data_IF_898460964538
#
_entry.id   IF_898460964538
#
_cell.length_a   1.000
_cell.length_b   1.000
_cell.length_c   1.000
_cell.angle_alpha   90.00
_cell.angle_beta   90.00
_cell.angle_gamma   90.00
#
_symmetry.space_group_name_H-M   'P 1'
#
loop_
_entity.id
_entity.type
_entity.pdbx_description
1 polymer ?
#
# COMPACT_ATOMS: atom_id res chain seq x y z
N UNK A 1 19.97 -4.23 -8.72
CA UNK A 1 18.76 -4.68 -8.63
C UNK A 1 17.73 -2.96 -9.37
N UNK A 2 17.33 -3.53 -10.25
CA UNK A 2 16.99 -2.11 -11.09
C UNK A 2 17.55 -1.33 -11.64
N UNK A 3 19.16 -1.88 -11.90
CA UNK A 3 20.34 -1.10 -12.67
C UNK A 3 19.94 -0.14 -14.48
N UNK A 4 18.48 -0.64 -14.78
CA UNK A 4 18.34 -0.26 -16.03
C UNK A 4 17.22 1.07 -15.58
N UNK A 5 16.79 1.05 -14.52
CA UNK A 5 15.98 2.01 -14.41
C UNK A 5 16.18 3.46 -13.62
N UNK A 6 15.61 4.77 -14.10
CA UNK A 6 15.52 5.64 -12.52
C UNK A 6 14.68 5.35 -11.39
N UNK A 7 14.89 5.22 -10.16
CA UNK A 7 14.20 5.08 -9.16
C UNK A 7 13.45 6.07 -8.49
N UNK A 8 12.35 6.72 -8.78
CA UNK A 8 11.70 7.69 -7.84
C UNK A 8 11.06 7.37 -6.60
N UNK A 9 11.05 7.82 -5.14
CA UNK A 9 10.89 7.09 -4.02
C UNK A 9 10.02 7.87 -3.19
N UNK A 10 8.60 8.99 -3.62
CA UNK A 10 8.37 9.31 -2.78
C UNK A 10 8.12 9.50 -1.08
N UNK A 11 8.39 10.20 -0.49
CA UNK A 11 7.05 10.18 0.94
C UNK A 11 6.17 10.31 0.80
N UNK A 12 4.65 9.97 1.10
CA UNK A 12 3.73 10.55 0.88
C UNK A 12 3.57 11.52 1.75
N UNK A 13 2.22 12.54 1.48
CA UNK A 13 1.97 13.31 2.05
C UNK A 13 1.53 13.59 3.60
N UNK A 14 2.45 13.59 4.23
CA UNK A 14 2.28 13.22 6.05
C UNK A 14 3.42 12.96 6.34
N UNK A 15 4.14 12.21 5.70
CA UNK A 15 5.33 10.89 6.16
C UNK A 15 6.27 11.92 6.40
N UNK A 16 7.41 10.85 6.94
CA UNK A 16 8.33 12.01 7.21
C UNK A 16 9.14 12.80 6.90
N UNK A 17 9.84 13.83 6.03
CA UNK A 17 10.05 14.78 5.26
C UNK A 17 8.81 15.70 4.67
N UNK A 18 7.76 15.12 4.10
CA UNK A 18 6.74 15.30 3.45
C UNK A 18 5.68 15.81 3.89
N UNK A 19 5.55 17.01 4.12
CA UNK A 19 4.79 17.87 5.11
C UNK A 19 2.85 17.51 4.73
N UNK A 20 2.10 17.00 5.29
CA UNK A 20 0.49 17.17 5.41
C UNK A 20 -0.13 18.22 4.92
N UNK A 21 -1.09 18.67 3.70
CA UNK A 21 -1.48 19.65 3.08
C UNK A 21 -3.01 19.78 4.55
N UNK A 22 -2.69 21.24 5.04
CA UNK A 22 -3.79 21.44 5.79
C UNK A 22 -5.00 21.89 5.11
N UNK A 23 -5.63 20.23 4.76
CA UNK A 23 -7.17 20.11 4.97
C UNK A 23 -7.64 18.87 4.13
N UNK A 24 -8.71 18.16 4.17
CA UNK A 24 -8.77 16.72 3.74
C UNK A 24 -9.14 16.22 2.75
N UNK A 25 -9.58 14.79 2.45
CA UNK A 25 -9.67 14.78 1.06
C UNK A 25 -8.42 14.52 0.58
N UNK A 26 -7.33 14.27 1.31
CA UNK A 26 -6.07 14.16 0.92
C UNK A 26 -5.90 12.35 0.85
N UNK A 27 -7.13 11.68 -0.09
CA UNK A 27 -7.17 10.50 -0.60
C UNK A 27 -5.98 9.88 -1.57
N UNK A 28 -6.33 8.80 -1.81
CA UNK A 28 -5.67 7.75 -2.74
C UNK A 28 -5.15 8.82 -4.39
N UNK A 29 -6.53 9.14 -4.89
CA UNK A 29 -6.65 9.95 -6.04
C UNK A 29 -6.02 11.25 -6.10
N UNK A 30 -5.97 11.98 -4.71
CA UNK A 30 -4.79 13.69 -4.48
C UNK A 30 -3.77 12.74 -4.78
N UNK A 31 -3.43 11.58 -4.04
CA UNK A 31 -1.66 11.46 -3.84
C UNK A 31 -1.22 10.87 -5.29
N UNK A 32 -2.04 10.63 -6.13
CA UNK A 32 -1.86 9.97 -7.17
C UNK A 32 -1.64 11.09 -8.14
N UNK A 33 -2.38 11.97 -8.42
CA UNK A 33 -2.08 13.36 -8.97
C UNK A 33 -1.18 14.23 -8.93
N UNK A 34 -0.79 13.97 -7.79
CA UNK A 34 0.75 14.93 -7.11
C UNK A 34 1.66 13.82 -7.61
N UNK A 35 1.31 12.47 -7.32
CA UNK A 35 2.94 11.81 -8.13
C UNK A 35 3.04 11.98 -9.45
N UNK A 36 1.35 12.30 -9.86
CA UNK A 36 1.66 12.04 -11.70
C UNK A 36 2.43 13.51 -12.08
N UNK A 37 2.10 14.53 -11.21
CA UNK A 37 2.75 15.81 -11.46
C UNK A 37 4.44 16.07 -11.41
N UNK A 38 4.58 15.27 -10.12
CA UNK A 38 6.00 14.71 -9.76
C UNK A 38 6.77 14.59 -11.28
N UNK A 39 6.50 13.52 -11.59
CA UNK A 39 6.82 12.70 -12.57
C UNK A 39 7.31 13.53 -14.04
N UNK A 40 6.01 14.05 -13.93
CA UNK A 40 6.25 15.50 -15.01
C UNK A 40 6.89 16.44 -14.98
N UNK A 41 7.27 16.94 -13.81
CA UNK A 41 8.46 18.24 -13.53
C UNK A 41 9.87 17.61 -13.59
N UNK A 42 9.82 16.15 -12.99
CA UNK A 42 11.29 15.35 -12.99
C UNK A 42 11.31 14.87 -14.83
N UNK A 43 10.36 14.91 -15.84
CA UNK A 43 10.60 15.10 -17.01
C UNK A 43 10.32 13.90 -17.75
N UNK A 44 9.47 12.77 -16.78
CA UNK A 44 9.04 11.85 -17.44
C UNK A 44 7.78 11.46 -17.94
N UNK A 45 7.70 11.41 -19.45
CA UNK A 45 6.33 11.47 -19.84
C UNK A 45 5.36 10.14 -20.37
N UNK A 46 6.56 8.85 -19.71
CA UNK A 46 6.06 7.62 -19.93
C UNK A 46 6.68 7.15 -18.56
N UNK A 47 6.20 6.31 -17.65
CA UNK A 47 6.97 5.18 -16.24
C UNK A 47 6.07 4.16 -16.30
N UNK A 48 6.46 3.41 -15.42
CA UNK A 48 5.92 2.54 -14.58
C UNK A 48 5.94 3.10 -12.90
N UNK A 49 4.65 2.40 -12.19
CA UNK A 49 4.99 2.29 -10.77
C UNK A 49 4.49 1.14 -9.99
N UNK A 50 5.03 0.86 -8.66
CA UNK A 50 4.71 0.31 -7.64
C UNK A 50 4.53 0.22 -6.58
N UNK A 51 3.42 -0.16 -6.38
CA UNK A 51 2.92 -0.06 -4.70
C UNK A 51 2.62 -1.32 -3.95
N UNK A 52 2.58 -0.89 -2.60
CA UNK A 52 1.75 -1.85 -1.69
C UNK A 52 0.85 -0.81 -0.58
N UNK A 53 0.41 -1.88 0.50
CA UNK A 53 -0.24 -0.53 1.58
C UNK A 53 -1.08 0.40 1.20
N UNK A 54 -1.19 1.56 1.41
CA UNK A 54 -1.41 2.82 0.90
C UNK A 54 -1.01 3.33 -0.81
N UNK A 55 0.39 3.07 -0.82
CA UNK A 55 1.21 3.03 -1.77
C UNK A 55 0.42 2.10 -3.16
N UNK A 56 -0.17 0.95 -3.01
CA UNK A 56 -1.00 0.19 -3.88
C UNK A 56 -2.16 1.25 -4.34
N UNK A 57 -3.32 2.09 -2.98
CA UNK A 57 -4.44 2.68 -3.73
C UNK A 57 -3.67 3.79 -4.33
N UNK A 58 -2.57 4.92 -3.96
CA UNK A 58 -2.20 5.68 -5.10
C UNK A 58 -1.75 5.15 -6.06
N UNK A 59 -1.33 3.99 -6.24
CA UNK A 59 -1.05 3.54 -7.38
C UNK A 59 -1.50 2.70 -8.71
N UNK A 60 -2.83 2.32 -7.89
CA UNK A 60 -3.64 1.79 -8.57
C UNK A 60 -4.40 3.69 -9.14
N UNK A 61 -4.89 4.43 -8.65
CA UNK A 61 -5.22 5.61 -9.14
C UNK A 61 -4.27 5.98 -10.36
N UNK A 62 -3.40 5.93 -9.89
CA UNK A 62 -1.97 6.63 -11.19
C UNK A 62 -2.42 5.52 -12.67
N UNK A 63 -2.52 4.84 -12.48
CA UNK A 63 -2.50 4.09 -13.54
C UNK A 63 -4.00 4.01 -14.51
N UNK A 64 -5.11 4.41 -12.76
CA UNK A 64 -6.24 4.43 -13.50
C UNK A 64 -6.62 5.99 -14.35
N UNK A 65 -6.55 6.73 -13.81
CA UNK A 65 -6.53 8.63 -14.53
C UNK A 65 -5.35 8.70 -14.97
N UNK A 66 -4.22 8.46 -15.61
CA UNK A 66 -2.80 8.81 -16.10
C UNK A 66 -2.65 7.41 -17.50
N UNK A 67 -3.58 6.41 -17.82
CA UNK A 67 -3.07 5.32 -18.48
C UNK A 67 -2.04 5.67 -19.66
N UNK A 68 -1.72 7.15 -20.27
CA UNK A 68 -0.98 7.32 -21.33
C UNK A 68 0.16 7.26 -20.80
N UNK A 69 0.34 7.39 -19.63
CA UNK A 69 1.57 7.64 -18.41
C UNK A 69 2.34 7.03 -18.10
N UNK A 70 1.45 5.82 -17.46
CA UNK A 70 1.58 4.87 -16.41
C UNK A 70 1.31 3.38 -17.43
N UNK A 71 2.52 3.02 -17.90
CA UNK A 71 2.98 1.85 -19.42
C UNK A 71 2.39 0.40 -17.85
N UNK A 72 2.38 0.49 -16.46
CA UNK A 72 2.47 -0.59 -16.09
C UNK A 72 2.52 -0.56 -14.61
N UNK A 73 2.10 -0.81 -13.90
CA UNK A 73 1.77 -0.97 -12.45
C UNK A 73 2.44 -2.66 -11.88
N UNK A 74 2.69 -2.22 -10.94
CA UNK A 74 3.04 -3.72 -9.74
C UNK A 74 2.77 -3.49 -8.41
N UNK A 75 1.97 -4.54 -8.38
CA UNK A 75 1.16 -4.44 -6.72
C UNK A 75 1.41 -5.55 -5.55
N UNK A 76 1.57 -5.69 -4.41
CA UNK A 76 1.72 -6.55 -3.49
C UNK A 76 0.52 -6.98 -2.62
N UNK A 77 -0.11 -5.95 -2.78
CA UNK A 77 -1.51 -5.60 -2.10
C UNK A 77 -2.87 -5.46 -2.88
N UNK A 78 -4.10 -5.85 -2.46
CA UNK A 78 -4.64 -5.38 -2.56
C UNK A 78 -5.75 -4.14 -1.76
N UNK A 79 -5.55 -3.33 -2.00
CA UNK A 79 -5.56 -2.11 -0.74
C UNK A 79 -7.50 -2.67 -0.40
N UNK A 80 -7.85 -2.58 0.71
CA UNK A 80 -9.02 -3.13 1.51
C UNK A 80 -10.37 -1.93 0.71
N UNK A 81 -10.27 -0.68 0.60
CA UNK A 81 -11.01 0.40 -0.38
C UNK A 81 -11.22 0.06 -1.22
N UNK A 82 -10.52 -0.69 -1.95
CA UNK A 82 -10.61 -0.93 -3.52
C UNK A 82 -11.07 -2.10 -3.76
N UNK A 83 -11.15 -3.21 -3.19
CA UNK A 83 -12.12 -4.16 -3.43
C UNK A 83 -13.12 -4.44 -4.34
N UNK A 84 -13.27 -5.12 -5.49
CA UNK A 84 -14.66 -5.45 -5.90
C UNK A 84 -15.85 -5.56 -5.16
N UNK A 85 -16.57 -4.68 -6.01
CA UNK A 85 -17.85 -4.82 -5.75
C UNK A 85 -18.41 -5.94 -6.29
N UNK A 86 -19.36 -7.11 -5.83
CA UNK A 86 -19.36 -8.44 -6.39
C UNK A 86 -20.99 -9.32 -5.49
N UNK A 87 -21.98 -9.40 -6.07
CA UNK A 87 -22.74 -9.93 -5.55
C UNK A 87 -21.95 -11.44 -5.15
N UNK A 88 -22.73 -11.52 -3.74
CA UNK A 88 -22.90 -13.12 -2.42
C UNK A 88 -23.13 -14.26 -3.53
N UNK A 89 -23.45 -14.21 -4.70
CA UNK A 89 -24.17 -15.62 -5.51
C UNK A 89 -23.20 -15.47 -6.53
N UNK A 90 -22.44 -14.65 -7.17
CA UNK A 90 -21.33 -14.53 -7.90
C UNK A 90 -19.99 -14.96 -7.59
N UNK A 91 -19.78 -15.03 -6.07
CA UNK A 91 -18.45 -15.51 -5.66
C UNK A 91 -18.17 -16.76 -6.02
N UNK A 92 -16.83 -17.18 -5.95
CA UNK A 92 -16.67 -18.61 -6.19
C UNK A 92 -16.53 -19.07 -4.69
N UNK A 93 -16.10 -20.32 -4.40
CA UNK A 93 -16.29 -20.76 -2.83
C UNK A 93 -14.58 -19.98 -2.09
N UNK A 94 -13.57 -20.10 -2.73
CA UNK A 94 -12.04 -19.65 -2.98
C UNK A 94 -12.55 -18.03 -2.56
N UNK A 95 -13.35 -17.30 -3.32
CA UNK A 95 -13.63 -15.78 -2.78
C UNK A 95 -14.34 -15.71 -1.62
N UNK A 96 -15.48 -16.57 -1.57
CA UNK A 96 -16.15 -16.70 -0.12
C UNK A 96 -15.16 -16.83 0.90
N UNK A 97 -14.26 -17.74 0.68
CA UNK A 97 -13.33 -18.33 1.93
C UNK A 97 -12.27 -17.23 2.29
N UNK A 98 -11.78 -16.35 1.41
CA UNK A 98 -10.75 -15.37 1.20
C UNK A 98 -11.54 -13.92 2.17
N UNK A 99 -12.54 -13.51 1.83
CA UNK A 99 -13.38 -13.01 2.61
C UNK A 99 -13.94 -13.52 3.90
N UNK A 100 -14.16 -14.52 3.76
CA UNK A 100 -14.50 -15.05 5.32
C UNK A 100 -13.58 -14.59 6.44
N UNK A 101 -12.05 -14.88 6.09
CA UNK A 101 -10.71 -14.82 6.18
C UNK A 101 -10.47 -13.41 6.94
N UNK A 102 -10.59 -12.61 6.13
CA UNK A 102 -10.57 -11.04 6.17
C UNK A 102 -11.72 -10.66 7.53
N UNK A 103 -12.51 -10.92 6.96
CA UNK A 103 -13.66 -10.67 8.12
C UNK A 103 -13.21 -11.00 9.35
N UNK A 104 -12.45 -12.09 9.71
CA UNK A 104 -11.91 -12.56 11.09
C UNK A 104 -10.98 -11.98 11.53
N UNK A 105 -9.76 -11.64 10.83
CA UNK A 105 -8.68 -10.67 10.91
C UNK A 105 -9.36 -9.40 11.22
N UNK A 106 -10.40 -8.98 10.38
CA UNK A 106 -10.73 -7.41 10.84
C UNK A 106 -11.58 -7.16 12.43
N UNK A 107 -12.25 -8.71 12.95
CA UNK A 107 -12.70 -8.75 14.14
C UNK A 107 -11.59 -8.91 15.26
N UNK A 108 -10.56 -8.74 14.74
CA UNK A 108 -9.25 -8.93 16.21
C UNK A 108 -8.21 -7.79 15.76
N UNK A 109 -8.01 -7.46 14.89
CA UNK A 109 -6.74 -6.74 14.45
C UNK A 109 -7.05 -5.04 14.20
N UNK A 110 -8.19 -4.95 13.58
CA UNK A 110 -8.68 -3.74 13.21
C UNK A 110 -9.24 -2.66 14.30
N UNK A 111 -8.62 -2.89 15.22
CA UNK A 111 -8.65 -1.42 16.39
C UNK A 111 -7.09 -0.34 15.85
N UNK A 112 -6.09 -0.25 15.43
CA UNK A 112 -5.38 0.79 15.04
C UNK A 112 -6.18 1.34 14.03
N UNK A 113 -7.03 1.09 13.15
CA UNK A 113 -7.30 1.53 11.55
C UNK A 113 -8.78 2.03 12.15
N UNK A 114 -9.08 1.43 13.01
CA UNK A 114 -10.85 2.13 13.83
C UNK A 114 -10.51 3.49 14.37
N UNK A 115 -9.47 3.73 15.14
CA UNK A 115 -9.22 4.74 15.91
C UNK A 115 -8.60 5.82 15.06
N UNK A 116 -7.43 5.42 13.93
CA UNK A 116 -7.27 6.09 13.12
C UNK A 116 -8.24 6.75 12.07
N UNK A 117 -8.96 6.05 11.63
CA UNK A 117 -9.88 6.29 10.51
C UNK A 117 -11.03 7.67 11.13
N UNK A 118 -11.11 7.34 12.56
CA UNK A 118 -12.43 8.57 13.30
C UNK A 118 -11.64 9.36 14.34
N UNK A 119 -10.80 9.40 14.77
CA UNK A 119 -10.09 10.23 15.82
C UNK A 119 -8.35 9.94 16.18
N UNK A 120 -7.55 9.98 14.73
CA UNK A 120 -6.27 10.39 14.23
C UNK A 120 -5.36 11.08 15.10
N UNK A 121 -5.83 12.26 15.49
CA UNK A 121 -5.69 13.50 16.31
C UNK A 121 -5.67 13.02 17.97
N UNK A 122 -6.58 12.53 18.24
CA UNK A 122 -6.51 12.08 19.75
C UNK A 122 -5.46 11.19 20.46
N UNK A 123 -5.54 10.04 19.26
CA UNK A 123 -4.53 8.85 20.05
C UNK A 123 -3.41 9.06 19.29
N UNK A 124 -2.97 10.71 18.43
CA UNK A 124 -1.75 10.70 17.84
C UNK A 124 -0.92 11.39 18.80
N UNK A 125 -1.65 12.38 19.90
CA UNK A 125 -1.17 12.93 21.01
C UNK A 125 -0.51 12.14 21.96
N UNK A 126 -1.00 10.84 22.25
CA UNK A 126 -0.58 10.29 23.49
C UNK A 126 0.80 9.53 22.34
N UNK A 127 0.58 8.87 21.48
CA UNK A 127 1.71 8.49 20.62
C UNK A 127 3.34 9.38 20.19
N UNK A 128 2.45 10.81 20.04
CA UNK A 128 3.75 11.85 20.07
C UNK A 128 4.22 12.04 21.23
N UNK A 129 3.90 12.03 21.94
CA UNK A 129 3.99 12.55 23.38
C UNK A 129 5.32 11.07 24.42
N UNK A 130 4.92 9.98 23.78
CA UNK A 130 5.56 8.53 24.71
C UNK A 130 6.59 8.01 23.44
N UNK A 131 7.84 7.91 23.10
CA UNK A 131 8.59 7.38 22.19
C UNK A 131 8.36 5.59 22.34
N UNK A 132 8.13 5.33 23.88
CA UNK A 132 8.04 4.20 23.87
C UNK A 132 6.50 3.35 23.27
N UNK A 133 5.46 4.31 23.44
CA UNK A 133 4.39 4.26 23.18
C UNK A 133 4.09 4.65 21.79
N UNK A 134 4.78 5.15 20.91
CA UNK A 134 5.16 5.04 19.08
C UNK A 134 5.76 3.72 19.02
N UNK A 135 6.88 3.18 19.71
CA UNK A 135 7.44 1.91 19.31
C UNK A 135 6.49 0.87 19.52
N UNK A 136 5.99 0.87 20.70
CA UNK A 136 4.75 -0.14 20.74
C UNK A 136 3.71 0.12 19.79
N UNK A 137 3.34 0.80 19.08
CA UNK A 137 2.24 1.07 18.46
C UNK A 137 2.32 0.97 16.46
N UNK A 138 3.97 0.98 16.37
CA UNK A 138 4.47 0.86 15.28
C UNK A 138 4.94 -0.74 15.16
N UNK A 139 5.71 -0.93 16.30
CA UNK A 139 6.90 -2.44 16.52
C UNK A 139 5.17 -3.33 16.56
N UNK A 140 4.73 -3.28 17.07
CA UNK A 140 3.11 -4.12 17.44
C UNK A 140 3.38 -4.88 15.42
N UNK A 141 2.83 -3.66 14.26
CA UNK A 141 2.64 -4.26 13.21
C UNK A 141 3.69 -4.80 12.28
N UNK A 142 4.93 -4.42 12.87
CA UNK A 142 6.04 -4.78 11.92
C UNK A 142 6.58 -6.39 12.80
N UNK A 143 5.97 -6.64 13.95
CA UNK A 143 6.12 -8.11 14.71
C UNK A 143 4.89 -8.93 13.72
N UNK A 144 3.34 -8.20 13.95
CA UNK A 144 2.63 -9.23 13.54
C UNK A 144 2.28 -9.70 11.80
N UNK A 145 2.53 -8.47 11.19
CA UNK A 145 2.98 -8.74 9.95
C UNK A 145 3.81 -8.88 8.77
N UNK A 146 5.08 -9.20 9.46
CA UNK A 146 5.82 -9.70 8.55
C UNK A 146 6.34 -11.23 8.76
N UNK A 147 6.46 -11.58 7.79
CA UNK A 147 7.07 -13.42 8.18
C UNK A 147 8.38 -13.25 8.86
N UNK A 148 9.20 -12.52 8.71
CA UNK A 148 10.55 -12.29 9.50
C UNK A 148 10.44 -10.55 9.90
N UNK A 149 10.35 -10.48 11.81
CA UNK A 149 10.59 -9.52 12.34
C UNK A 149 11.95 -8.93 11.73
N UNK A 150 11.83 -8.13 11.21
CA UNK A 150 13.07 -6.86 10.91
C UNK A 150 14.39 -6.97 11.99
N UNK A 151 15.86 -6.78 11.90
CA UNK A 151 16.85 -6.27 12.81
C UNK A 151 16.18 -4.91 13.32
N UNK A 152 16.48 -4.85 14.85
CA UNK A 152 16.40 -3.59 15.66
C UNK A 152 16.72 -2.40 15.12
N UNK A 153 17.78 -2.70 14.66
CA UNK A 153 18.55 -1.26 13.43
C UNK A 153 17.15 -0.42 12.43
N UNK A 154 16.86 -1.66 11.28
CA UNK A 154 15.62 -1.09 11.05
C UNK A 154 14.29 -0.65 11.77
N UNK A 155 14.41 -1.18 12.89
CA UNK A 155 12.80 -0.96 13.57
C UNK A 155 13.24 0.36 14.15
N UNK A 156 14.47 0.99 14.87
CA UNK A 156 14.59 1.66 14.96
C UNK A 156 15.22 3.00 14.37
N UNK A 157 15.55 3.09 13.03
CA UNK A 157 15.46 3.61 12.38
C UNK A 157 14.42 4.53 11.82
N UNK A 158 13.25 3.28 11.68
CA UNK A 158 12.00 3.99 11.32
C UNK A 158 11.27 4.51 12.47
N UNK A 159 11.17 4.05 13.01
CA UNK A 159 10.49 4.60 14.87
C UNK A 159 11.43 6.17 14.49
N UNK A 160 12.31 6.16 14.76
CA UNK A 160 13.34 7.74 14.90
C UNK A 160 13.20 8.44 13.63
N UNK A 161 12.28 7.99 12.63
CA UNK A 161 12.35 8.59 11.30
C UNK A 161 10.98 9.37 11.99
N UNK A 162 9.62 8.74 12.13
CA UNK A 162 8.69 8.95 12.50
C UNK A 162 8.78 9.62 13.70
N UNK A 163 9.43 9.66 14.88
CA UNK A 163 9.36 10.68 15.81
C UNK A 163 9.72 11.82 15.40
N UNK A 164 11.37 11.60 14.86
CA UNK A 164 11.88 13.16 14.70
C UNK A 164 10.97 13.99 14.00
N UNK A 165 10.33 13.37 12.77
CA UNK A 165 9.32 14.11 11.92
C UNK A 165 8.12 14.51 12.52
N UNK A 166 7.82 14.03 13.44
CA UNK A 166 6.62 14.28 14.48
C UNK A 166 4.94 13.21 13.40
N UNK A 167 5.57 12.45 12.60
CA UNK A 167 4.59 12.59 11.38
C UNK A 167 3.35 11.42 11.72
N UNK A 168 3.56 10.86 13.21
CA UNK A 168 2.25 9.69 13.51
C UNK A 168 0.78 10.31 13.22
N UNK A 169 0.67 11.73 13.61
CA UNK A 169 -0.86 12.24 13.55
C UNK A 169 -0.79 12.49 12.38
N UNK A 170 0.19 12.75 11.51
CA UNK A 170 -0.16 13.58 9.94
C UNK A 170 -0.42 12.07 9.27
N UNK A 171 0.46 11.09 9.42
CA UNK A 171 0.34 9.97 8.00
C UNK A 171 -1.23 9.20 8.90
N UNK A 172 -1.74 8.75 10.21
CA UNK A 172 -3.04 8.49 10.46
C UNK A 172 -4.39 9.30 9.81
N UNK A 173 -3.54 10.36 9.29
CA UNK A 173 -5.01 10.96 8.61
C UNK A 173 -5.24 10.72 6.89
N UNK A 174 -4.47 9.24 6.82
CA UNK A 174 -4.79 8.66 5.28
C UNK A 174 -5.51 7.73 5.43
N UNK A 175 -5.73 7.14 7.03
CA UNK A 175 -7.29 6.32 7.33
C UNK A 175 -8.54 7.11 6.90
N UNK A 176 -8.20 8.56 7.78
CA UNK A 176 -9.16 9.37 7.74
C UNK A 176 -10.03 9.86 6.46
N UNK A 177 -9.02 10.17 5.76
CA UNK A 177 -9.15 11.11 3.84
C UNK A 177 -9.62 9.68 3.23
N UNK A 178 -9.01 8.69 3.47
CA UNK A 178 -9.76 7.44 2.41
C UNK A 178 -11.05 6.62 2.71
N UNK A 179 -10.95 6.82 4.51
CA UNK A 179 -12.81 6.56 5.21
C UNK A 179 -14.02 7.76 4.45
N UNK A 180 -13.45 9.11 4.86
CA UNK A 180 -14.40 10.15 4.63
C UNK A 180 -14.03 10.50 3.32
N UNK A 181 -13.54 10.35 2.66
CA UNK A 181 -13.49 10.88 1.05
C UNK A 181 -13.00 9.59 0.11
N UNK A 182 -14.38 8.99 -0.08
CA UNK A 182 -13.57 7.49 -1.03
C UNK A 182 -13.59 7.82 -1.93
N UNK A 183 -12.90 6.94 -2.46
CA UNK A 183 -13.04 6.86 -4.44
C UNK A 183 -12.51 5.96 -4.89
N UNK A 184 -13.46 5.31 -5.95
CA UNK A 184 -13.18 3.56 -6.47
C UNK A 184 -13.21 4.02 -7.69
N UNK A 185 -11.85 3.35 -8.37
CA UNK A 185 -12.04 3.18 -9.94
C UNK A 185 -13.08 1.95 -10.06
N UNK A 186 -13.31 1.75 -11.72
CA UNK A 186 -14.41 1.17 -12.34
C UNK A 186 -13.44 -0.13 -12.59
N UNK A 187 -12.39 0.27 -13.18
CA UNK A 187 -10.80 -1.01 -14.06
C UNK A 187 -10.32 -0.88 -14.37
N UNK A 188 -8.83 -0.95 -13.80
CA UNK A 188 -7.34 -0.68 -14.41
C UNK A 188 -6.73 -1.28 -15.51
N UNK A 189 -6.85 -0.62 -16.59
CA UNK A 189 -6.95 -1.52 -18.23
C UNK A 189 -5.29 -1.63 -18.20
N UNK A 190 -4.56 -0.49 -17.46
CA UNK A 190 -2.71 -0.32 -17.40
C UNK A 190 -3.01 -1.78 -17.25
N UNK A 191 -1.43 -2.90 -18.10
CA UNK A 191 -0.73 -4.00 -17.66
C UNK A 191 -0.93 -3.70 -15.82
N UNK A 192 -1.06 -4.80 -15.24
CA UNK A 192 -0.52 -5.00 -13.91
C UNK A 192 0.08 -6.55 -13.68
N UNK A 193 1.31 -6.19 -12.87
CA UNK A 193 1.49 -7.42 -11.81
C UNK A 193 1.19 -7.35 -10.48
N UNK A 194 1.34 -8.58 -10.12
CA UNK A 194 0.69 -9.08 -8.60
C UNK A 194 1.76 -10.17 -8.03
N UNK A 195 2.22 -9.59 -7.18
CA UNK A 195 3.04 -9.99 -6.22
C UNK A 195 2.48 -10.80 -4.93
N UNK A 196 2.09 -12.20 -4.87
CA UNK A 196 1.44 -13.00 -3.44
C UNK A 196 2.63 -13.32 -2.56
N UNK A 197 2.40 -12.65 -1.58
CA UNK A 197 3.53 -13.11 -0.73
C UNK A 197 3.15 -14.17 0.51
N UNK A 198 3.20 -15.23 0.82
CA UNK A 198 2.90 -16.33 1.55
C UNK A 198 2.60 -16.37 2.99
N UNK A 199 2.93 -14.91 3.54
CA UNK A 199 2.99 -14.94 4.76
C UNK A 199 2.39 -13.77 5.07
N UNK A 200 1.23 -13.20 4.08
CA UNK A 200 0.39 -11.89 4.02
C UNK A 200 -0.69 -12.07 5.14
N UNK A 201 -0.22 -11.66 6.81
CA UNK A 201 -0.85 -12.00 7.30
C UNK A 201 -2.12 -11.23 7.75
N UNK A 202 -2.42 -9.93 6.51
CA UNK A 202 -3.07 -8.60 7.45
C UNK A 202 -4.09 -8.89 6.28
N UNK A 203 -5.05 -8.27 6.66
CA UNK A 203 -6.58 -8.42 5.70
C UNK A 203 -6.59 -8.43 4.33
N UNK A 204 -5.86 -7.73 3.40
CA UNK A 204 -5.15 -7.73 2.07
C UNK A 204 -4.66 -9.31 1.96
N UNK A 205 -4.07 -10.01 2.34
CA UNK A 205 -4.00 -11.23 3.09
C UNK A 205 -3.59 -12.28 1.22
N UNK A 206 -3.92 -13.18 1.31
CA UNK A 206 -3.75 -13.84 -0.76
C UNK A 206 -4.99 -14.01 -1.43
N UNK A 207 -5.17 -12.94 -2.01
CA UNK A 207 -6.08 -12.37 -2.90
C UNK A 207 -6.61 -13.44 -3.68
N UNK A 208 -7.61 -14.46 -3.69
CA UNK A 208 -7.46 -15.39 -4.87
C UNK A 208 -7.31 -14.53 -6.21
N UNK A 209 -6.63 -14.93 -7.58
CA UNK A 209 -6.13 -13.98 -8.93
C UNK A 209 -7.56 -13.62 -9.59
N UNK A 210 -8.65 -14.55 -9.49
CA UNK A 210 -9.95 -14.04 -10.36
C UNK A 210 -10.43 -13.07 -9.29
N UNK A 211 -10.42 -12.85 -8.17
CA UNK A 211 -11.14 -12.10 -7.19
C UNK A 211 -10.54 -10.61 -7.67
N UNK A 212 -8.94 -10.64 -7.89
CA UNK A 212 -8.03 -9.10 -8.37
C UNK A 212 -8.31 -8.95 -9.87
N UNK A 213 -8.94 -10.10 -10.40
CA UNK A 213 -8.54 -10.04 -11.92
C UNK A 213 -10.46 -9.06 -12.62
N UNK A 214 -11.18 -8.97 -11.35
CA UNK A 214 -12.05 -8.44 -11.49
C UNK A 214 -11.94 -6.88 -11.33
N UNK A 215 -10.70 -6.23 -11.18
CA UNK A 215 -10.88 -4.72 -11.09
C UNK A 215 -9.07 -4.49 -11.92
N UNK A 216 -8.20 -4.98 -12.53
CA UNK A 216 -7.10 -4.91 -12.54
C UNK A 216 -7.08 -5.93 -13.71
N UNK A 217 -6.64 -5.55 -15.69
CA UNK A 217 -5.72 -6.33 -16.49
C UNK A 217 -4.26 -6.70 -15.55
N UNK A 218 -4.28 -8.26 -14.99
CA UNK A 218 -3.60 -8.87 -14.54
C UNK A 218 -3.02 -9.47 -15.73
N UNK A 219 -1.27 -9.13 -16.16
CA UNK A 219 -0.66 -9.54 -16.62
C UNK A 219 0.51 -10.64 -16.59
N UNK A 220 0.72 -10.75 -15.33
CA UNK A 220 1.89 -11.27 -14.16
C UNK A 220 1.13 -11.62 -13.24
N UNK A 221 1.62 -12.54 -12.43
CA UNK A 221 1.18 -13.24 -11.28
C UNK A 221 1.98 -13.95 -10.90
N UNK A 222 2.99 -13.92 -9.74
CA UNK A 222 4.07 -14.12 -9.31
C UNK A 222 3.72 -14.83 -7.60
N UNK A 223 3.92 -15.88 -7.42
CA UNK A 223 3.57 -16.37 -5.97
C UNK A 223 5.11 -16.54 -5.17
N UNK A 224 5.05 -16.03 -4.52
CA UNK A 224 6.60 -15.74 -3.67
C UNK A 224 6.57 -16.81 -2.27
N UNK A 225 8.00 -17.86 -1.78
CA UNK A 225 7.36 -18.79 -1.22
C UNK A 225 7.46 -17.97 0.40
N UNK A 226 8.06 -17.37 0.69
CA UNK A 226 8.58 -16.46 1.67
C UNK A 226 8.42 -14.62 1.65
N UNK A 227 8.17 -13.81 3.05
CA UNK A 227 7.77 -12.73 2.90
C UNK A 227 6.28 -12.39 3.49
N UNK A 228 6.29 -10.85 3.96
CA UNK A 228 4.70 -10.71 4.29
C UNK A 228 4.61 -9.45 3.81
N UNK A 229 3.68 -8.57 4.76
CA UNK A 229 3.39 -7.46 4.41
C UNK A 229 4.23 -6.31 3.78
N UNK A 230 5.28 -5.92 4.60
CA UNK A 230 6.34 -5.36 4.28
C UNK A 230 7.59 -6.18 3.22
N UNK A 231 7.10 -6.03 1.74
CA UNK A 231 7.48 -7.35 0.96
C UNK A 231 8.48 -6.36 0.77
N UNK A 232 9.07 -5.33 0.49
CA UNK A 232 10.10 -4.93 -0.34
C UNK A 232 11.11 -4.46 0.71
N UNK A 233 10.65 -4.52 1.68
CA UNK A 233 11.89 -4.36 2.89
C UNK A 233 12.51 -6.04 3.86
N UNK A 234 11.63 -7.03 3.25
CA UNK A 234 11.53 -8.70 3.78
C UNK A 234 12.37 -9.25 2.78
N UNK A 235 11.87 -8.77 1.80
CA UNK A 235 12.42 -10.04 0.47
C UNK A 235 12.85 -8.96 -0.89
N UNK A 236 13.57 -7.62 -0.35
CA UNK A 236 14.20 -6.92 -1.87
C UNK A 236 14.50 -7.11 -3.10
N UNK A 237 15.37 -8.34 -3.45
CA UNK A 237 15.64 -8.84 -3.80
C UNK A 237 14.70 -9.28 -5.13
N UNK A 238 13.57 -10.27 -4.38
CA UNK A 238 12.39 -11.16 -4.88
C UNK A 238 11.58 -10.04 -5.50
N UNK A 239 10.84 -9.15 -4.67
CA UNK A 239 10.41 -7.77 -5.00
C UNK A 239 11.06 -6.93 -6.50
N UNK A 240 12.08 -6.86 -6.47
CA UNK A 240 12.84 -5.87 -7.53
C UNK A 240 12.99 -6.75 -8.62
N UNK A 241 13.05 -8.08 -8.56
CA UNK A 241 13.31 -9.26 -9.99
C UNK A 241 12.13 -9.20 -10.45
N UNK A 242 11.15 -9.24 -9.77
CA UNK A 242 9.71 -9.29 -10.31
C UNK A 242 9.24 -8.26 -11.24
N UNK A 243 9.42 -6.89 -10.43
CA UNK A 243 9.50 -5.38 -11.25
C UNK A 243 9.83 -5.28 -12.28
N UNK A 244 11.44 -6.13 -12.56
CA UNK A 244 12.35 -5.63 -13.18
C UNK A 244 11.89 -6.58 -14.55
N UNK A 245 11.47 -8.19 -14.13
CA UNK A 245 10.49 -9.01 -15.47
C UNK A 245 9.79 -8.09 -16.10
N UNK A 246 9.04 -7.41 -14.90
CA UNK A 246 8.00 -7.44 -15.88
C UNK A 246 7.70 -5.86 -16.45
N UNK A 247 8.87 -4.94 -15.86
CA UNK A 247 8.50 -3.49 -16.86
C UNK A 247 9.33 -3.60 -18.26
N UNK A 248 10.15 -4.35 -18.13
CA UNK A 248 11.40 -4.78 -19.31
C UNK A 248 10.69 -5.26 -20.35
N UNK A 249 8.97 -5.90 -20.32
CA UNK A 249 8.69 -6.33 -21.11
C UNK A 249 7.59 -5.52 -21.63
N UNK A 250 7.56 -4.22 -21.05
CA UNK A 250 6.64 -3.43 -21.20
C UNK A 250 6.96 -1.75 -21.49
N UNK A 251 8.83 -2.06 -22.11
CA UNK A 251 9.52 -0.60 -22.39
C UNK A 251 9.87 -0.64 -24.07
#
# INVERSE_FOLDING_TARGET
MLRDFDVVIPSLPGYGFSPRPPKVGVNYRYVAERWHQLMSELGYSRYAASGYDFGAGVTTFLAFDHPESVIGIHLTTLESDLTPTVDDAELSDIERSYLAMTCRWDATERGYSAIQSTKPQTVGYGLNDSPVGLAAYLGEKWHSWSDVTPPNDFLCATLTLYWVTQTIISSMRDYWDNRWHPVKPTYVDTPTAFGVFAHQTVPEGEPPRSYVQRVYNIQRWTVFPRGGHFAPAEEPAAVAQDMGAFFHDLS
#
